data_IF_428341026416
#
_entry.id   IF_428341026416
#
_cell.length_a   1.000
_cell.length_b   1.000
_cell.length_c   1.000
_cell.angle_alpha   90.00
_cell.angle_beta   90.00
_cell.angle_gamma   90.00
#
_symmetry.space_group_name_H-M   'P 1'
#
loop_
_entity.id
_entity.type
_entity.pdbx_description
1 polymer ?
#
# COMPACT_ATOMS: atom_id res chain seq x y z
N UNK A 1 45.78 -66.04 -17.80
CA UNK A 1 43.95 -65.15 -17.94
C UNK A 1 44.47 -64.08 -17.03
N UNK A 2 43.64 -62.76 -17.77
CA UNK A 2 43.53 -61.45 -17.80
C UNK A 2 42.28 -61.17 -16.30
N UNK A 3 42.98 -60.60 -15.51
CA UNK A 3 41.76 -60.03 -14.26
C UNK A 3 40.59 -59.26 -15.20
N UNK A 4 39.52 -59.30 -14.29
CA UNK A 4 38.08 -58.82 -14.03
C UNK A 4 37.51 -58.86 -12.67
N UNK A 5 37.55 -57.83 -12.21
CA UNK A 5 37.49 -57.51 -10.80
C UNK A 5 35.97 -56.62 -11.33
N UNK A 6 34.80 -56.76 -10.34
CA UNK A 6 33.50 -56.37 -10.91
C UNK A 6 33.90 -54.45 -10.12
N UNK A 7 33.63 -53.23 -10.56
CA UNK A 7 33.89 -52.26 -10.19
C UNK A 7 32.18 -52.28 -10.43
N UNK A 8 32.26 -51.65 -9.00
CA UNK A 8 30.13 -51.29 -8.77
C UNK A 8 29.99 -50.00 -9.19
N UNK A 9 29.31 -49.51 -10.54
CA UNK A 9 28.80 -48.41 -11.19
C UNK A 9 27.97 -47.34 -10.51
N UNK A 10 28.42 -46.70 -8.93
CA UNK A 10 27.78 -45.87 -8.54
C UNK A 10 27.44 -44.53 -9.64
N UNK A 11 26.38 -44.91 -10.49
CA UNK A 11 25.82 -43.52 -10.95
C UNK A 11 25.82 -42.01 -10.52
N UNK A 12 26.74 -41.14 -10.56
CA UNK A 12 26.92 -39.87 -10.04
C UNK A 12 25.51 -39.18 -10.61
N UNK A 13 24.67 -38.80 -10.05
CA UNK A 13 23.79 -38.22 -10.61
C UNK A 13 24.44 -36.54 -10.01
N UNK A 14 25.18 -35.79 -11.17
CA UNK A 14 25.13 -34.82 -10.94
C UNK A 14 24.19 -34.13 -10.77
N UNK A 15 23.89 -33.18 -9.18
CA UNK A 15 23.13 -32.25 -9.46
C UNK A 15 23.16 -30.64 -10.26
N UNK A 16 22.79 -30.26 -11.44
CA UNK A 16 23.19 -29.50 -12.62
C UNK A 16 22.30 -28.24 -11.73
N UNK A 17 22.05 -27.83 -10.96
CA UNK A 17 21.83 -26.57 -10.47
C UNK A 17 22.62 -25.20 -11.62
N UNK A 18 22.03 -25.38 -12.75
CA UNK A 18 22.43 -24.50 -13.57
C UNK A 18 21.81 -22.77 -13.00
N UNK A 19 22.59 -21.99 -12.63
CA UNK A 19 22.10 -20.54 -12.33
C UNK A 19 21.97 -20.29 -13.47
N UNK A 20 20.90 -19.51 -14.29
CA UNK A 20 20.92 -18.60 -15.61
C UNK A 20 19.66 -17.40 -14.24
N UNK A 21 20.95 -17.05 -13.48
CA UNK A 21 20.27 -15.80 -12.79
C UNK A 21 20.36 -14.78 -14.20
N UNK A 22 19.79 -14.37 -14.34
CA UNK A 22 19.16 -13.11 -15.47
C UNK A 22 18.06 -13.53 -16.38
N UNK A 23 17.15 -12.97 -16.08
CA UNK A 23 16.55 -12.47 -16.78
C UNK A 23 15.10 -11.47 -15.73
N UNK A 24 15.56 -9.97 -16.27
CA UNK A 24 14.95 -8.98 -15.95
C UNK A 24 13.82 -8.56 -15.41
N UNK A 25 14.45 -7.44 -14.17
CA UNK A 25 13.80 -6.45 -13.79
C UNK A 25 13.39 -5.47 -14.68
N UNK A 26 11.79 -6.28 -14.84
CA UNK A 26 10.84 -5.63 -15.41
C UNK A 26 10.67 -4.54 -14.41
N UNK A 27 10.96 -3.33 -14.83
CA UNK A 27 10.84 -1.72 -13.94
C UNK A 27 9.42 -1.77 -14.11
N UNK A 28 8.98 -1.77 -13.09
CA UNK A 28 6.96 -1.57 -12.95
C UNK A 28 7.36 0.32 -13.20
N UNK A 29 6.28 0.38 -14.41
CA UNK A 29 5.78 1.54 -14.41
C UNK A 29 6.52 2.57 -13.20
N UNK A 30 7.49 3.81 -13.76
CA UNK A 30 8.08 4.27 -12.98
C UNK A 30 7.11 4.73 -11.89
N UNK A 31 7.17 4.66 -11.02
CA UNK A 31 6.32 5.52 -10.11
C UNK A 31 6.65 6.89 -9.39
N UNK A 32 6.29 7.13 -9.59
CA UNK A 32 6.29 8.94 -9.63
C UNK A 32 6.00 9.51 -8.48
N UNK A 33 6.79 9.21 -7.13
CA UNK A 33 6.65 9.14 -6.15
C UNK A 33 6.76 10.62 -5.80
N UNK A 34 7.70 11.49 -6.34
CA UNK A 34 7.91 13.19 -6.29
C UNK A 34 6.49 13.79 -6.65
N UNK A 35 5.87 13.47 -7.72
CA UNK A 35 4.87 14.44 -8.37
C UNK A 35 3.56 14.21 -7.61
N UNK A 36 3.80 12.49 -6.92
CA UNK A 36 2.48 12.42 -6.35
C UNK A 36 2.53 13.34 -4.35
N UNK A 37 4.09 12.89 -4.47
CA UNK A 37 4.23 13.98 -2.50
C UNK A 37 3.74 15.30 -3.34
N UNK A 38 4.16 15.96 -4.25
CA UNK A 38 4.09 17.27 -4.31
C UNK A 38 2.32 17.65 -4.69
N UNK A 39 1.53 16.52 -5.13
CA UNK A 39 0.46 17.02 -5.35
C UNK A 39 -0.61 17.10 -4.10
N UNK A 40 0.27 16.18 -3.34
CA UNK A 40 -0.52 15.97 -1.98
C UNK A 40 0.18 17.14 -0.41
N UNK A 41 0.91 17.49 -1.70
CA UNK A 41 1.56 18.58 -0.43
C UNK A 41 2.51 17.95 0.82
N UNK A 42 3.08 17.14 0.67
CA UNK A 42 3.80 16.17 1.76
C UNK A 42 5.39 15.54 1.23
N UNK A 43 6.20 16.16 2.43
CA UNK A 43 7.38 15.87 1.32
C UNK A 43 7.75 14.28 2.56
N UNK A 44 7.94 13.51 1.95
CA UNK A 44 8.35 12.04 3.01
C UNK A 44 9.93 11.94 3.22
N UNK A 45 10.21 12.00 4.29
CA UNK A 45 11.83 11.59 5.02
C UNK A 45 11.69 9.78 4.54
N UNK A 46 10.96 9.38 4.75
CA UNK A 46 11.17 7.60 4.87
C UNK A 46 11.01 7.28 3.24
N UNK A 47 12.00 6.61 2.18
CA UNK A 47 12.16 6.28 0.99
C UNK A 47 10.82 5.25 0.73
N UNK A 48 10.49 5.67 -0.47
CA UNK A 48 9.69 4.30 -1.06
C UNK A 48 8.01 4.41 0.01
N UNK A 49 7.73 4.92 0.68
CA UNK A 49 7.14 5.26 2.21
C UNK A 49 5.52 5.10 1.58
N UNK A 50 5.46 5.96 0.49
CA UNK A 50 4.50 6.47 -0.32
C UNK A 50 4.07 5.39 -1.47
N UNK A 51 4.90 4.62 -1.67
CA UNK A 51 5.01 3.65 -3.35
C UNK A 51 4.28 2.48 -2.00
N UNK A 52 4.69 1.91 -0.85
CA UNK A 52 4.76 0.83 -0.15
C UNK A 52 2.70 1.18 0.17
N UNK A 53 2.28 2.21 0.41
CA UNK A 53 1.50 2.91 0.85
C UNK A 53 0.30 3.24 -0.11
N UNK A 54 0.37 2.80 -1.47
CA UNK A 54 -0.10 2.56 -2.97
C UNK A 54 0.15 1.14 -3.12
N UNK A 55 0.65 0.23 -2.80
CA UNK A 55 0.85 -1.13 -2.97
C UNK A 55 -0.16 -2.00 -2.17
N UNK A 56 -1.00 -2.34 -3.35
CA UNK A 56 -1.76 -3.01 -2.84
C UNK A 56 -1.18 -4.84 -2.68
N UNK A 57 -1.75 -5.85 -1.75
CA UNK A 57 -1.80 -7.31 -1.29
C UNK A 57 -1.68 -8.24 -2.72
N UNK A 58 -2.32 -7.38 -3.70
CA UNK A 58 -2.76 -8.45 -5.07
C UNK A 58 -1.48 -8.33 -6.01
N UNK A 59 -0.21 -6.93 -6.15
CA UNK A 59 -0.01 -6.91 -6.34
C UNK A 59 1.81 -7.42 -6.80
N UNK A 60 2.19 -8.13 -7.59
CA UNK A 60 3.44 -9.19 -7.52
C UNK A 60 2.61 -10.20 -6.75
N UNK A 61 1.94 -10.74 -6.53
CA UNK A 61 1.47 -11.95 -5.96
C UNK A 61 1.84 -11.44 -4.28
N UNK A 62 1.93 -10.82 -3.91
CA UNK A 62 1.84 -9.89 -2.39
C UNK A 62 3.74 -10.19 -1.77
N UNK A 63 4.59 -10.45 -2.80
CA UNK A 63 5.88 -11.07 -2.52
C UNK A 63 6.75 -9.95 -2.57
N UNK A 64 5.94 -8.37 -2.63
CA UNK A 64 6.20 -6.95 -2.23
C UNK A 64 5.33 -6.31 -0.80
N UNK A 65 6.22 -5.80 -0.01
CA UNK A 65 5.64 -5.17 1.03
C UNK A 65 4.37 -4.44 1.00
N UNK A 66 3.43 -4.97 1.37
CA UNK A 66 2.00 -4.37 1.49
C UNK A 66 1.34 -3.28 2.00
N UNK A 67 0.37 -2.37 1.50
CA UNK A 67 -0.04 -0.86 2.26
C UNK A 67 -0.86 -1.55 3.90
N UNK A 68 -1.32 -2.63 3.77
CA UNK A 68 -2.23 -3.37 4.88
C UNK A 68 -1.96 -2.55 6.42
N UNK A 69 -0.52 -2.68 6.73
CA UNK A 69 -0.16 -2.57 8.04
C UNK A 69 -0.51 -0.61 8.13
N UNK A 70 -0.29 -0.21 7.21
CA UNK A 70 0.04 1.27 7.04
C UNK A 70 -1.72 2.35 6.70
N UNK A 71 -2.46 0.82 6.55
CA UNK A 71 -3.77 1.72 6.09
C UNK A 71 -4.75 0.92 7.63
N UNK A 72 -4.04 0.08 8.37
CA UNK A 72 -4.75 -0.27 9.61
C UNK A 72 -4.11 1.16 10.55
N UNK A 73 -3.06 1.62 10.51
CA UNK A 73 -2.39 2.97 11.41
C UNK A 73 -3.12 3.93 10.77
N UNK A 74 -3.71 4.45 9.73
CA UNK A 74 -4.21 5.13 9.29
C UNK A 74 -5.53 5.30 9.55
N UNK A 75 -6.36 4.38 9.39
CA UNK A 75 -7.35 3.93 9.89
C UNK A 75 -7.71 4.33 11.19
N UNK A 76 -6.80 4.15 12.19
CA UNK A 76 -7.15 4.67 13.85
C UNK A 76 -6.79 5.85 14.04
N UNK A 77 -6.07 6.90 12.94
CA UNK A 77 -6.12 7.99 13.15
C UNK A 77 -7.03 9.09 12.52
N UNK A 78 -7.40 8.16 11.10
CA UNK A 78 -8.67 9.09 10.89
C UNK A 78 -9.82 8.94 11.94
N UNK A 79 -9.78 8.00 12.26
CA UNK A 79 -10.89 7.61 13.47
C UNK A 79 -11.07 8.73 14.43
N UNK A 80 -9.92 8.85 15.18
CA UNK A 80 -9.36 9.84 16.06
C UNK A 80 -10.00 11.32 15.57
N UNK A 81 -9.39 11.82 14.12
CA UNK A 81 -9.71 12.74 13.99
C UNK A 81 -11.11 13.70 13.54
N UNK A 82 -11.85 12.13 13.25
CA UNK A 82 -13.38 12.54 12.71
C UNK A 82 -14.16 12.26 14.35
N UNK A 83 -13.70 12.03 15.20
CA UNK A 83 -14.19 11.68 16.33
C UNK A 83 -14.16 13.14 16.60
N UNK A 84 -12.26 14.22 16.82
CA UNK A 84 -12.26 15.37 17.26
C UNK A 84 -12.84 16.45 16.32
N UNK A 85 -13.06 16.14 15.34
CA UNK A 85 -14.56 16.95 14.35
C UNK A 85 -15.46 17.16 14.76
N UNK A 86 -16.04 16.19 14.89
CA UNK A 86 -17.63 15.72 15.40
C UNK A 86 -17.62 16.37 16.59
N UNK A 87 -16.88 16.22 17.56
CA UNK A 87 -16.91 17.19 18.74
C UNK A 87 -17.63 18.50 18.91
N UNK A 88 -16.83 19.47 17.89
CA UNK A 88 -17.37 20.65 17.82
C UNK A 88 -18.65 20.79 16.56
N UNK A 89 -19.07 20.06 16.11
CA UNK A 89 -20.67 19.77 15.21
C UNK A 89 -21.77 20.03 16.14
N UNK A 90 -22.78 20.50 15.75
CA UNK A 90 -24.17 20.80 16.20
C UNK A 90 -24.90 19.40 16.04
N UNK A 91 -24.57 18.42 15.31
CA UNK A 91 -25.32 16.91 14.93
C UNK A 91 -25.74 16.75 15.85
N UNK A 92 -27.25 15.95 15.40
CA UNK A 92 -27.94 15.63 16.26
C UNK A 92 -28.00 13.68 16.81
N UNK A 93 -26.73 13.19 16.38
CA UNK A 93 -26.10 12.06 16.38
C UNK A 93 -24.33 12.50 16.13
N UNK A 94 -23.56 12.31 17.22
CA UNK A 94 -22.02 12.12 17.26
C UNK A 94 -21.47 10.81 16.29
N UNK A 95 -22.25 10.09 16.94
CA UNK A 95 -21.77 8.51 16.12
C UNK A 95 -21.91 8.12 14.71
N UNK A 96 -23.07 8.83 14.21
CA UNK A 96 -23.42 8.87 12.68
C UNK A 96 -22.90 9.75 11.97
N UNK A 97 -22.37 10.98 12.72
CA UNK A 97 -21.50 11.71 11.84
C UNK A 97 -19.86 11.32 11.43
N UNK A 98 -19.59 10.48 12.73
CA UNK A 98 -17.98 9.93 12.52
C UNK A 98 -18.44 9.02 11.66
N UNK A 99 -18.90 8.08 11.21
CA UNK A 99 -19.62 6.99 10.84
C UNK A 99 -19.52 7.72 9.11
N UNK A 100 -20.03 8.40 8.82
CA UNK A 100 -20.19 9.42 7.52
C UNK A 100 -18.96 9.48 7.28
N UNK A 101 -18.03 9.92 7.91
CA UNK A 101 -16.90 10.66 7.61
C UNK A 101 -16.14 9.56 7.12
N UNK A 102 -15.71 8.56 7.79
CA UNK A 102 -15.05 7.63 7.56
C UNK A 102 -15.81 6.29 6.61
N UNK A 103 -16.59 6.83 6.21
CA UNK A 103 -17.22 5.98 5.44
C UNK A 103 -16.99 5.30 3.89
N UNK A 104 -17.10 3.74 3.79
CA UNK A 104 -16.14 3.56 2.46
C UNK A 104 -16.48 3.88 1.08
N UNK A 105 -17.65 4.16 0.67
CA UNK A 105 -18.34 5.25 -0.17
C UNK A 105 -17.23 6.82 -0.12
N UNK A 106 -17.12 7.63 0.68
CA UNK A 106 -16.73 8.80 0.97
C UNK A 106 -15.13 8.61 0.75
N UNK A 107 -14.32 7.40 1.70
CA UNK A 107 -13.13 7.19 1.47
C UNK A 107 -12.62 7.38 -0.43
N UNK A 108 -13.44 6.51 -0.50
CA UNK A 108 -13.24 6.14 -2.34
C UNK A 108 -13.51 7.32 -3.20
N UNK A 109 -14.48 8.28 -2.84
CA UNK A 109 -14.64 9.46 -3.47
C UNK A 109 -13.66 10.77 -3.10
N UNK A 110 -12.80 10.30 -2.29
CA UNK A 110 -11.48 10.91 -1.61
C UNK A 110 -10.14 10.43 -2.63
N UNK A 111 -10.18 9.13 -2.50
CA UNK A 111 -8.86 8.70 -3.59
C UNK A 111 -9.58 9.11 -4.66
N UNK A 112 -10.28 9.04 -5.81
CA UNK A 112 -10.74 9.58 -7.01
C UNK A 112 -10.10 11.31 -7.11
N UNK A 113 -10.88 12.38 -5.88
CA UNK A 113 -10.36 13.10 -6.11
C UNK A 113 -9.12 13.85 -5.57
N UNK A 114 -8.24 13.29 -5.26
CA UNK A 114 -6.53 13.16 -4.71
C UNK A 114 -5.74 12.57 -6.24
N UNK A 115 -6.36 12.22 -6.59
CA UNK A 115 -6.26 11.48 -8.15
C UNK A 115 -4.70 10.30 -7.86
N UNK A 116 -4.94 9.56 -6.68
CA UNK A 116 -4.41 8.44 -6.80
C UNK A 116 -4.49 7.26 -7.75
N UNK A 117 -5.05 7.47 -8.37
CA UNK A 117 -5.34 5.90 -9.13
C UNK A 117 -3.93 5.46 -10.14
N UNK A 118 -3.46 6.67 -10.11
CA UNK A 118 -2.05 6.44 -11.51
C UNK A 118 -0.70 5.95 -10.33
N UNK A 119 -1.18 5.98 -9.29
CA UNK A 119 0.03 5.52 -8.10
C UNK A 119 -0.28 3.96 -7.77
N UNK A 120 -1.63 3.88 -7.92
CA UNK A 120 -1.94 2.73 -7.29
C UNK A 120 -1.70 1.53 -7.57
N UNK A 121 -0.44 0.70 -7.41
CA UNK A 121 -0.33 -1.00 -7.87
C UNK A 121 -1.53 -1.78 -7.23
N UNK A 122 -1.66 -2.61 -8.09
CA UNK A 122 -3.09 -3.34 -7.70
C UNK A 122 -2.65 -4.62 -8.88
N UNK A 123 -3.71 -5.75 -8.45
CA UNK A 123 -3.62 -6.98 -9.51
C UNK A 123 -5.38 -7.57 -9.34
N UNK A 124 -6.35 -6.30 -10.26
CA UNK A 124 -7.60 -7.40 -9.30
C UNK A 124 -8.23 -7.18 -10.62
N UNK A 125 -9.07 -8.81 -10.62
CA UNK A 125 -9.91 -8.85 -12.43
C UNK A 125 -11.24 -7.46 -12.13
N UNK A 126 -11.19 -7.44 -13.03
CA UNK A 126 -12.17 -6.10 -13.24
C UNK A 126 -12.28 -5.08 -14.32
N UNK A 127 -12.99 -4.34 -14.87
CA UNK A 127 -12.99 -3.05 -15.13
C UNK A 127 -12.73 -1.84 -14.62
N UNK A 128 -13.09 -1.71 -13.00
CA UNK A 128 -13.17 -0.54 -12.09
C UNK A 128 -12.16 -1.63 -10.98
N UNK A 129 -11.43 -0.21 -10.72
CA UNK A 129 -10.71 -0.62 -8.91
C UNK A 129 -12.12 -0.59 -7.86
N UNK A 130 -12.02 -1.67 -7.03
CA UNK A 130 -12.88 -1.64 -6.51
C UNK A 130 -12.69 -0.78 -4.67
N UNK A 131 -13.80 -0.12 -4.72
CA UNK A 131 -14.10 0.93 -3.79
C UNK A 131 -13.22 0.87 -2.56
N UNK A 132 -12.86 -0.78 -1.80
CA UNK A 132 -12.61 -1.09 -0.73
C UNK A 132 -11.14 -1.13 -1.12
N UNK A 133 -10.67 -1.02 -2.20
CA UNK A 133 -9.23 -0.94 -2.55
C UNK A 133 -8.41 0.44 -2.46
N UNK A 134 -9.55 1.44 -2.93
CA UNK A 134 -9.49 2.92 -3.18
C UNK A 134 -9.27 3.78 -1.50
N UNK A 135 -10.61 3.49 -0.80
CA UNK A 135 -10.51 3.67 0.97
C UNK A 135 -9.70 2.82 1.32
N UNK A 136 -8.74 1.80 1.51
CA UNK A 136 -7.64 1.24 2.07
C UNK A 136 -6.22 2.13 1.82
N UNK A 137 -6.37 2.83 0.53
CA UNK A 137 -5.01 3.02 -0.06
C UNK A 137 -5.27 4.51 0.59
N UNK A 138 -6.28 5.43 0.55
CA UNK A 138 -6.16 6.30 1.34
C UNK A 138 -5.92 6.27 2.95
N UNK A 139 -6.60 5.32 3.80
CA UNK A 139 -5.96 4.95 4.83
C UNK A 139 -4.25 4.35 4.96
N UNK A 140 -4.16 4.39 3.95
CA UNK A 140 -2.39 3.88 3.89
C UNK A 140 -1.38 5.34 3.54
N UNK A 141 -2.20 5.94 2.88
CA UNK A 141 -1.45 7.29 2.54
C UNK A 141 -1.55 8.26 3.80
N UNK A 142 -2.64 7.83 4.69
CA UNK A 142 -2.97 8.85 6.75
C UNK A 142 -1.95 7.94 6.97
N UNK A 143 -1.31 6.85 6.91
CA UNK A 143 -0.56 5.68 7.47
C UNK A 143 0.98 6.33 7.48
N UNK A 144 1.08 6.14 6.24
CA UNK A 144 2.24 6.35 5.86
C UNK A 144 2.74 8.15 6.62
N UNK A 145 1.99 9.03 6.27
CA UNK A 145 2.04 10.68 6.92
C UNK A 145 2.24 10.30 8.03
N UNK A 146 1.55 10.07 9.26
CA UNK A 146 1.67 9.34 10.59
C UNK A 146 3.16 8.61 10.78
N UNK A 147 3.63 7.87 10.03
CA UNK A 147 4.40 6.77 10.52
C UNK A 147 6.15 7.90 10.32
N UNK A 148 6.12 8.48 9.03
CA UNK A 148 7.16 9.54 8.53
C UNK A 148 7.10 11.05 9.89
N UNK A 149 5.69 11.05 9.95
CA UNK A 149 6.13 12.48 10.29
C UNK A 149 5.02 12.65 11.75
N UNK A 150 4.64 11.70 12.86
CA UNK A 150 3.76 11.92 13.39
C UNK A 150 2.38 12.03 13.70
N UNK A 151 1.71 12.07 14.74
CA UNK A 151 0.45 12.25 14.37
C UNK A 151 0.36 13.79 13.90
N UNK A 152 0.49 14.77 14.57
CA UNK A 152 0.22 15.73 14.66
C UNK A 152 0.27 16.34 13.08
N UNK A 153 1.30 16.01 12.23
CA UNK A 153 1.18 16.29 10.29
C UNK A 153 -0.17 15.22 9.89
N UNK A 154 -0.26 14.27 10.37
CA UNK A 154 -1.62 13.05 10.42
C UNK A 154 -2.37 13.68 10.34
N UNK A 155 -3.06 14.73 11.37
CA UNK A 155 -4.22 15.20 11.98
C UNK A 155 -4.42 16.17 10.76
N UNK A 156 -3.34 16.98 10.62
CA UNK A 156 -3.37 18.16 9.71
C UNK A 156 -3.80 17.79 8.00
N UNK A 157 -2.81 16.92 7.76
CA UNK A 157 -3.31 16.13 6.28
C UNK A 157 -4.75 15.43 6.56
N UNK A 158 -5.31 14.91 7.40
CA UNK A 158 -6.83 14.08 7.30
C UNK A 158 -7.77 15.57 7.60
N UNK A 159 -7.77 16.58 8.31
CA UNK A 159 -8.41 17.82 8.48
C UNK A 159 -8.72 18.36 7.03
N UNK A 160 -7.29 18.41 6.33
CA UNK A 160 -7.44 19.19 4.47
C UNK A 160 -7.90 18.39 3.34
N UNK A 161 -7.59 16.95 3.68
CA UNK A 161 -7.62 16.21 2.24
C UNK A 161 -9.06 15.53 2.77
N UNK A 162 -9.14 14.90 3.59
CA UNK A 162 -10.49 14.23 4.21
C UNK A 162 -11.83 14.35 4.70
N UNK A 163 -11.75 15.22 5.78
CA UNK A 163 -12.85 15.72 6.49
C UNK A 163 -13.03 16.81 5.40
#
# INVERSE_FOLDING_TARGET
>A
MRLLTQTIGVARRSFHCGRTLQDKKAASPSFHAEALSQQLGVSFKTPNILQRALTHKSFEHGTVPSNERLAYLGARVLQLSACENSLTSSSSSFKDHVSEQISLERLAKKFDGLNLTDGMQYHVPGPHMPPKIKATAVNAVIGAVYHDQGYAAAQEFVKKHVL
#
